data_IF_104110674099
#
_entry.id   IF_104110674099
#
_cell.length_a   1.000
_cell.length_b   1.000
_cell.length_c   1.000
_cell.angle_alpha   90.00
_cell.angle_beta   90.00
_cell.angle_gamma   90.00
#
_symmetry.space_group_name_H-M   'P 1'
#
loop_
_entity.id
_entity.type
_entity.pdbx_description
1 polymer ?
#
# COMPACT_ATOMS: atom_id res chain seq x y z
N UNK A 1 26.49 -4.62 43.96
CA UNK A 1 25.44 -4.85 42.41
C UNK A 1 23.93 -3.85 42.81
N UNK A 2 23.38 -3.40 44.06
CA UNK A 2 22.20 -3.10 43.99
C UNK A 2 22.29 -1.32 43.98
N UNK A 3 23.16 -0.75 43.91
CA UNK A 3 23.98 1.26 43.38
C UNK A 3 24.14 0.59 41.74
N UNK A 4 24.15 -0.28 40.78
CA UNK A 4 24.25 -0.36 39.99
C UNK A 4 22.66 -0.40 38.81
N UNK A 5 21.89 -1.14 39.63
CA UNK A 5 20.50 -1.22 39.54
C UNK A 5 19.99 -0.10 39.80
N UNK A 6 19.98 0.55 40.51
CA UNK A 6 19.34 1.80 40.87
C UNK A 6 19.33 3.01 39.85
N UNK A 7 20.75 3.03 39.48
CA UNK A 7 21.30 3.67 38.12
C UNK A 7 20.89 3.58 36.62
N UNK A 8 20.88 2.19 37.14
CA UNK A 8 20.36 2.33 35.41
C UNK A 8 18.64 2.35 35.18
N UNK A 9 17.84 2.11 36.76
CA UNK A 9 16.57 2.25 36.47
C UNK A 9 16.00 4.00 36.59
N UNK A 10 17.22 4.98 37.34
CA UNK A 10 16.81 6.45 36.50
C UNK A 10 17.22 6.72 35.75
N UNK A 11 18.34 5.92 34.59
CA UNK A 11 18.74 6.55 33.60
C UNK A 11 17.01 6.24 32.64
N UNK A 12 16.33 5.10 32.75
CA UNK A 12 15.33 4.72 31.97
C UNK A 12 14.03 5.77 32.01
N UNK A 13 13.68 6.03 33.33
CA UNK A 13 12.65 6.91 34.00
C UNK A 13 12.75 8.08 32.68
N UNK A 14 14.90 8.86 33.35
CA UNK A 14 14.73 9.77 32.47
C UNK A 14 14.76 9.86 30.98
N UNK A 15 14.66 8.43 30.20
CA UNK A 15 14.74 8.17 28.88
C UNK A 15 12.80 7.95 28.50
N UNK A 16 12.22 7.21 29.31
CA UNK A 16 10.65 7.32 29.19
C UNK A 16 10.40 8.78 29.31
N UNK A 17 10.78 9.49 30.25
CA UNK A 17 10.15 11.09 30.38
C UNK A 17 10.59 11.78 29.23
N UNK A 18 11.69 11.60 28.76
CA UNK A 18 11.96 12.87 27.44
C UNK A 18 11.42 11.95 26.60
N UNK A 19 11.07 10.77 26.10
CA UNK A 19 10.64 10.15 24.98
C UNK A 19 8.69 10.82 25.03
N UNK A 20 8.33 11.00 26.05
CA UNK A 20 7.24 11.08 26.99
C UNK A 20 7.05 12.52 26.37
N UNK A 21 8.03 13.78 26.42
CA UNK A 21 7.89 15.06 25.98
C UNK A 21 8.14 14.91 24.53
N UNK A 22 8.97 14.81 23.95
CA UNK A 22 9.19 14.17 22.78
C UNK A 22 8.00 13.94 21.60
N UNK A 23 7.10 12.98 22.05
CA UNK A 23 6.06 12.54 21.86
C UNK A 23 4.65 13.64 21.68
N UNK A 24 4.68 14.47 22.91
CA UNK A 24 3.54 15.57 23.24
C UNK A 24 4.20 16.59 22.28
N UNK A 25 5.74 17.13 22.29
CA UNK A 25 6.22 18.14 21.32
C UNK A 25 5.84 17.90 19.88
N UNK A 26 6.27 16.82 19.42
CA UNK A 26 5.76 16.31 17.67
C UNK A 26 4.17 16.23 17.75
N UNK A 27 3.09 16.06 18.67
CA UNK A 27 1.97 15.98 18.28
C UNK A 27 1.14 17.25 18.35
N UNK A 28 1.83 18.29 19.20
CA UNK A 28 1.87 19.65 19.23
C UNK A 28 1.85 20.74 18.03
N UNK A 29 3.54 19.94 17.05
CA UNK A 29 3.67 20.58 16.17
C UNK A 29 3.02 20.01 14.81
N UNK A 30 2.91 18.69 14.93
CA UNK A 30 1.52 18.05 14.04
C UNK A 30 0.73 18.78 14.09
N UNK A 31 -0.40 19.07 15.12
CA UNK A 31 -1.34 19.77 15.01
C UNK A 31 -1.03 21.20 14.36
N UNK A 32 -0.33 21.84 15.32
CA UNK A 32 -0.06 23.09 15.03
C UNK A 32 0.24 23.43 13.27
N UNK A 33 1.04 22.79 12.78
CA UNK A 33 1.23 22.32 11.50
C UNK A 33 0.14 22.15 10.32
N UNK A 34 -0.65 21.25 10.99
CA UNK A 34 -2.01 20.54 10.05
C UNK A 34 -3.01 22.20 10.26
N UNK A 35 -3.27 22.65 11.34
CA UNK A 35 -3.82 23.98 11.64
C UNK A 35 -3.45 25.03 10.74
N UNK A 36 -2.07 25.07 9.97
CA UNK A 36 -1.37 26.14 9.66
C UNK A 36 -1.65 25.67 7.94
N UNK A 37 -1.58 24.33 7.70
CA UNK A 37 -1.71 24.28 6.39
C UNK A 37 -3.27 24.40 6.11
N UNK A 38 -4.15 23.73 6.43
CA UNK A 38 -5.46 24.41 6.48
C UNK A 38 -6.08 25.43 6.15
N UNK A 39 -5.77 26.12 7.08
CA UNK A 39 -5.96 28.21 7.34
C UNK A 39 -5.22 28.64 6.15
N UNK A 40 -3.72 28.13 6.14
CA UNK A 40 -3.64 28.96 4.36
C UNK A 40 -4.39 28.11 3.31
N UNK A 41 -4.53 27.33 3.65
CA UNK A 41 -5.41 26.57 2.09
C UNK A 41 -6.43 26.97 2.14
N UNK A 42 -7.47 27.26 3.28
CA UNK A 42 -8.64 27.81 3.70
C UNK A 42 -8.43 29.33 2.84
N UNK A 43 -7.23 30.11 3.19
CA UNK A 43 -7.23 31.14 2.59
C UNK A 43 -6.97 31.50 1.63
N UNK A 44 -6.01 30.54 0.91
CA UNK A 44 -5.75 30.68 -0.49
C UNK A 44 -7.16 30.27 -1.20
N UNK A 45 -7.94 29.44 -1.07
CA UNK A 45 -9.16 28.86 -1.58
C UNK A 45 -10.24 29.95 -1.43
N UNK A 46 -10.16 31.19 -0.44
CA UNK A 46 -10.86 32.37 -0.80
C UNK A 46 -10.26 33.10 -1.41
N UNK A 47 -9.26 33.56 -1.34
CA UNK A 47 -8.46 34.78 -2.22
C UNK A 47 -8.61 34.05 -3.80
N UNK A 48 -8.67 32.62 -4.15
CA UNK A 48 -8.71 32.81 -5.17
C UNK A 48 -10.12 32.25 -6.01
N UNK A 49 -11.29 32.53 -4.81
CA UNK A 49 -12.40 31.99 -5.33
C UNK A 49 -13.25 32.02 -6.90
N UNK A 50 -13.14 33.67 -6.73
CA UNK A 50 -13.49 33.72 -7.58
C UNK A 50 -13.22 33.38 -9.77
N UNK A 51 -11.65 32.80 -9.52
CA UNK A 51 -10.95 32.02 -10.27
C UNK A 51 -11.14 30.45 -11.28
N UNK A 52 -12.08 30.36 -9.80
CA UNK A 52 -12.57 28.51 -9.96
C UNK A 52 -13.72 28.32 -11.40
N UNK A 53 -12.93 28.40 -12.64
CA UNK A 53 -13.80 27.90 -13.86
C UNK A 53 -14.59 26.46 -13.70
N UNK A 54 -14.01 25.65 -13.05
CA UNK A 54 -14.72 24.45 -13.23
C UNK A 54 -15.18 23.81 -12.56
N UNK A 55 -16.43 24.56 -11.37
CA UNK A 55 -16.93 24.24 -10.68
C UNK A 55 -18.61 23.94 -11.18
N UNK A 56 -18.88 22.79 -10.87
CA UNK A 56 -19.74 22.03 -11.14
C UNK A 56 -20.85 21.39 -9.99
N UNK A 57 -22.21 21.84 -9.82
CA UNK A 57 -22.97 21.08 -8.85
C UNK A 57 -22.38 19.30 -8.68
N UNK A 58 -22.55 18.96 -7.96
CA UNK A 58 -22.11 17.97 -6.96
C UNK A 58 -23.14 16.95 -6.48
N UNK A 59 -23.47 15.33 -6.34
CA UNK A 59 -24.54 14.76 -6.25
C UNK A 59 -24.62 14.56 -4.68
N UNK A 60 -23.96 15.15 -3.89
CA UNK A 60 -23.98 15.49 -2.18
C UNK A 60 -25.00 15.95 -1.90
N UNK A 61 -25.78 15.45 -0.56
CA UNK A 61 -27.15 16.63 -0.56
C UNK A 61 -26.64 17.31 1.39
N UNK A 62 -26.73 18.31 0.92
CA UNK A 62 -27.51 19.53 -0.06
C UNK A 62 -26.42 19.51 -1.19
N UNK A 63 -26.70 19.90 -2.65
CA UNK A 63 -25.83 20.33 -3.43
C UNK A 63 -24.69 20.80 -3.64
N UNK A 64 -23.74 20.65 -3.14
CA UNK A 64 -22.10 21.42 -3.42
C UNK A 64 -21.31 21.51 -4.64
N UNK A 65 -21.22 23.08 -4.46
CA UNK A 65 -20.06 22.83 -5.53
C UNK A 65 -18.91 22.29 -5.64
N UNK A 66 -18.45 21.20 -6.50
CA UNK A 66 -17.48 20.63 -6.39
C UNK A 66 -16.35 20.75 -7.83
N UNK A 67 -15.04 20.83 -7.40
CA UNK A 67 -13.83 21.29 -8.42
C UNK A 67 -14.07 20.27 -9.19
N UNK A 68 -14.27 20.50 -10.61
CA UNK A 68 -14.19 19.27 -11.79
C UNK A 68 -12.46 19.64 -12.56
N UNK A 69 -11.85 20.67 -12.03
CA UNK A 69 -10.51 20.96 -13.49
C UNK A 69 -9.95 19.79 -13.45
N UNK A 70 -9.44 18.74 -12.38
CA UNK A 70 -8.64 17.56 -12.69
C UNK A 70 -9.71 17.04 -13.09
N UNK A 71 -8.92 15.98 -14.23
CA UNK A 71 -9.93 14.87 -14.47
C UNK A 71 -9.87 13.47 -13.99
N UNK A 72 -8.83 13.32 -13.29
CA UNK A 72 -8.89 11.89 -12.11
C UNK A 72 -9.71 12.14 -10.95
N UNK A 73 -9.60 13.43 -10.47
CA UNK A 73 -10.44 13.41 -9.33
C UNK A 73 -11.79 13.55 -10.31
N UNK A 74 -12.16 14.18 -11.00
CA UNK A 74 -13.60 13.86 -11.68
C UNK A 74 -14.19 12.36 -12.01
N UNK A 75 -13.04 11.97 -12.56
CA UNK A 75 -13.09 10.37 -13.08
C UNK A 75 -13.40 9.40 -11.81
N UNK A 76 -12.85 9.87 -11.10
CA UNK A 76 -12.98 8.76 -9.46
C UNK A 76 -14.30 9.15 -8.91
N UNK A 77 -14.53 10.47 -9.10
CA UNK A 77 -16.04 10.88 -8.05
C UNK A 77 -17.06 10.72 -8.87
N UNK A 78 -17.33 10.37 -10.02
CA UNK A 78 -18.42 9.87 -10.90
C UNK A 78 -18.31 8.65 -10.88
N UNK A 79 -17.55 7.58 -10.98
CA UNK A 79 -17.26 6.23 -10.98
C UNK A 79 -18.03 5.70 -9.65
N UNK A 80 -17.58 6.82 -8.18
CA UNK A 80 -17.87 6.23 -7.43
C UNK A 80 -18.87 5.10 -7.04
N UNK A 81 -20.14 5.65 -7.40
CA UNK A 81 -21.26 4.57 -6.82
C UNK A 81 -21.15 3.53 -7.66
N UNK A 82 -20.82 3.78 -9.06
CA UNK A 82 -20.80 2.53 -9.44
C UNK A 82 -19.39 1.53 -9.14
N UNK A 83 -18.36 1.83 -8.81
CA UNK A 83 -17.26 1.57 -7.91
C UNK A 83 -17.67 1.04 -6.55
N UNK A 84 -18.90 1.23 -5.75
CA UNK A 84 -19.16 1.27 -4.43
C UNK A 84 -20.40 0.10 -5.09
N UNK A 85 -20.92 -0.11 -6.11
CA UNK A 85 -21.94 -1.12 -6.45
C UNK A 85 -21.32 -2.33 -6.59
N UNK A 86 -20.18 -2.44 -7.64
CA UNK A 86 -19.49 -3.50 -7.89
C UNK A 86 -18.46 -3.96 -6.99
N UNK A 87 -17.91 -3.04 -5.37
CA UNK A 87 -16.95 -3.51 -5.02
C UNK A 87 -18.26 -4.43 -3.71
N UNK A 88 -19.23 -4.27 -3.94
CA UNK A 88 -20.32 -4.70 -2.81
C UNK A 88 -20.53 -5.83 -3.42
N UNK A 89 -20.96 -6.22 -4.59
CA UNK A 89 -21.29 -7.37 -5.53
C UNK A 89 -20.15 -8.06 -5.57
N UNK A 90 -18.58 -7.85 -5.88
CA UNK A 90 -17.83 -8.30 -5.46
C UNK A 90 -17.83 -9.02 -3.83
N UNK A 91 -18.31 -8.19 -3.22
CA UNK A 91 -17.53 -9.07 -1.58
C UNK A 91 -18.61 -9.92 -1.23
N UNK A 92 -20.15 -9.96 -1.90
CA UNK A 92 -21.26 -10.58 -1.55
C UNK A 92 -20.91 -11.96 -2.11
N UNK A 93 -20.42 -11.97 -3.44
CA UNK A 93 -19.92 -13.43 -4.58
C UNK A 93 -18.97 -14.17 -3.64
N UNK A 94 -17.70 -13.29 -3.32
CA UNK A 94 -16.91 -13.74 -2.52
C UNK A 94 -17.32 -14.43 -1.09
N UNK A 95 -18.30 -13.70 -0.47
CA UNK A 95 -18.49 -14.52 0.77
C UNK A 95 -19.67 -15.47 0.64
N UNK A 96 -20.36 -15.21 -0.46
CA UNK A 96 -21.33 -16.10 -1.02
C UNK A 96 -20.84 -17.62 -1.19
N UNK A 97 -19.90 -17.43 -2.00
CA UNK A 97 -19.06 -18.84 -2.17
C UNK A 97 -18.70 -19.22 -1.16
N UNK A 98 -17.38 -18.35 -0.20
CA UNK A 98 -17.25 -19.06 0.58
C UNK A 98 -17.97 -19.83 1.38
N UNK A 99 -19.26 -19.12 1.84
CA UNK A 99 -20.35 -19.86 2.54
C UNK A 99 -20.73 -21.49 2.22
N UNK A 100 -21.33 -21.46 0.32
CA UNK A 100 -21.47 -22.33 -0.20
C UNK A 100 -20.73 -23.44 -0.28
N UNK A 101 -19.23 -23.03 -0.53
CA UNK A 101 -18.47 -24.20 -0.73
C UNK A 101 -17.32 -24.59 0.73
N UNK A 102 -17.52 -23.80 1.46
CA UNK A 102 -16.85 -24.01 2.98
C UNK A 102 -15.92 -23.51 2.83
N UNK A 103 -15.31 -22.45 1.76
CA UNK A 103 -13.55 -22.49 1.73
C UNK A 103 -12.78 -22.16 2.76
N UNK A 104 -11.72 -22.76 2.78
CA UNK A 104 -10.61 -22.53 3.75
C UNK A 104 -9.69 -21.14 3.12
N UNK A 105 -8.75 -20.40 3.86
CA UNK A 105 -7.69 -19.83 3.51
C UNK A 105 -7.08 -19.45 2.31
N UNK A 106 -6.73 -20.41 1.89
CA UNK A 106 -6.13 -21.21 0.88
C UNK A 106 -6.99 -20.76 -0.35
N UNK A 107 -8.34 -21.82 -0.20
CA UNK A 107 -9.16 -21.43 -1.34
C UNK A 107 -9.84 -20.03 -1.94
N UNK A 108 -10.03 -19.25 -1.18
CA UNK A 108 -10.47 -18.14 -0.80
C UNK A 108 -9.65 -16.89 -1.49
N UNK A 109 -8.15 -17.55 -1.36
CA UNK A 109 -7.42 -16.86 -2.35
C UNK A 109 -7.26 -16.71 -3.28
N UNK A 110 -7.52 -18.11 -3.80
CA UNK A 110 -7.95 -18.20 -5.69
C UNK A 110 -9.34 -17.32 -5.87
N UNK A 111 -10.30 -17.37 -5.48
CA UNK A 111 -11.52 -17.08 -5.93
C UNK A 111 -11.08 -15.23 -5.58
N UNK A 112 -10.07 -14.78 -4.77
CA UNK A 112 -10.37 -13.25 -5.15
C UNK A 112 -9.37 -13.14 -5.91
N UNK A 113 -7.95 -14.16 -6.23
CA UNK A 113 -7.50 -14.03 -7.18
C UNK A 113 -8.03 -13.85 -8.92
N UNK A 114 -8.87 -14.81 -8.84
CA UNK A 114 -9.86 -15.06 -9.91
C UNK A 114 -10.59 -13.95 -10.55
N UNK A 115 -11.50 -13.19 -9.26
CA UNK A 115 -12.59 -12.29 -9.14
C UNK A 115 -11.21 -11.04 -9.89
N UNK A 116 -10.45 -10.97 -9.06
CA UNK A 116 -9.45 -9.69 -9.15
C UNK A 116 -9.32 -9.78 -10.44
N UNK A 117 -8.53 -10.80 -10.96
CA UNK A 117 -8.27 -10.71 -12.64
C UNK A 117 -9.11 -10.60 -13.53
N UNK A 118 -10.40 -11.64 -13.43
CA UNK A 118 -11.77 -11.20 -14.66
C UNK A 118 -11.89 -9.60 -14.49
N UNK A 119 -12.40 -9.09 -13.63
CA UNK A 119 -12.37 -7.33 -12.88
C UNK A 119 -11.13 -6.93 -13.78
N UNK A 120 -9.92 -7.08 -13.42
CA UNK A 120 -8.48 -6.40 -14.07
C UNK A 120 -8.50 -6.42 -15.41
N UNK A 121 -9.07 -7.15 -16.37
CA UNK A 121 -8.66 -7.90 -17.49
C UNK A 121 -10.35 -7.31 -18.41
N UNK A 122 -11.60 -7.31 -17.31
CA UNK A 122 -12.23 -6.03 -17.89
C UNK A 122 -12.08 -4.71 -18.05
N UNK A 123 -11.14 -3.86 -17.16
CA UNK A 123 -11.17 -2.62 -17.01
C UNK A 123 -9.76 -2.26 -18.22
N UNK A 124 -8.93 -2.83 -18.10
CA UNK A 124 -7.61 -2.79 -19.11
C UNK A 124 -7.62 -4.27 -20.16
N UNK A 125 -8.26 -5.03 -20.49
CA UNK A 125 -8.14 -5.33 -21.70
C UNK A 125 -6.82 -6.31 -22.00
N UNK A 126 -6.46 -6.35 -22.90
CA UNK A 126 -5.25 -6.52 -23.26
C UNK A 126 -3.85 -6.05 -22.42
N UNK A 127 -4.07 -4.84 -22.26
CA UNK A 127 -2.53 -4.36 -21.57
C UNK A 127 -2.64 -4.74 -20.16
N UNK A 128 -3.17 -5.41 -19.70
CA UNK A 128 -3.09 -6.86 -18.09
C UNK A 128 -1.71 -6.72 -18.47
N UNK A 129 -1.36 -7.38 -19.44
CA UNK A 129 -0.57 -8.18 -20.14
C UNK A 129 1.22 -7.56 -19.49
N UNK A 130 0.91 -5.56 -19.63
CA UNK A 130 2.15 -5.10 -18.97
C UNK A 130 1.86 -4.78 -17.64
N UNK A 131 0.82 -4.58 -17.10
CA UNK A 131 0.72 -4.45 -15.72
C UNK A 131 1.06 -5.78 -14.99
N UNK A 132 0.56 -7.13 -15.52
CA UNK A 132 1.09 -8.45 -14.58
C UNK A 132 2.98 -8.51 -14.93
N UNK A 133 3.20 -8.12 -15.80
CA UNK A 133 4.72 -8.67 -16.28
C UNK A 133 5.84 -7.17 -15.78
N UNK A 134 5.70 -6.23 -15.82
CA UNK A 134 6.15 -5.08 -14.83
C UNK A 134 6.38 -5.70 -13.09
N UNK A 135 5.03 -5.86 -13.02
CA UNK A 135 4.91 -6.30 -11.66
C UNK A 135 5.45 -7.80 -10.91
N UNK A 136 5.54 -8.71 -11.75
CA UNK A 136 6.05 -9.65 -11.95
C UNK A 136 7.60 -10.03 -11.72
N UNK A 137 7.83 -8.80 -12.84
CA UNK A 137 10.00 -8.44 -12.49
C UNK A 137 9.72 -7.96 -11.63
N UNK A 138 9.39 -7.30 -11.25
CA UNK A 138 9.66 -6.18 -9.89
C UNK A 138 9.90 -6.86 -8.66
N UNK A 139 8.29 -7.88 -8.77
CA UNK A 139 8.66 -9.03 -7.85
C UNK A 139 9.81 -10.14 -7.65
N UNK A 140 10.55 -10.54 -8.70
CA UNK A 140 11.59 -11.11 -9.19
C UNK A 140 12.98 -10.59 -8.38
N UNK A 141 12.84 -9.33 -9.08
CA UNK A 141 14.12 -8.30 -8.71
C UNK A 141 14.43 -8.40 -7.24
N UNK A 142 12.86 -7.53 -6.36
CA UNK A 142 13.12 -7.57 -5.13
C UNK A 142 13.93 -8.97 -4.60
N UNK A 143 12.91 -10.19 -5.01
CA UNK A 143 13.49 -11.67 -4.52
C UNK A 143 14.70 -12.01 -4.91
N UNK A 144 15.63 -11.64 -5.79
CA UNK A 144 16.96 -11.92 -6.19
C UNK A 144 18.51 -10.75 -5.65
N UNK A 145 17.46 -9.60 -5.14
CA UNK A 145 18.28 -8.45 -4.40
C UNK A 145 17.99 -8.20 -3.38
N UNK A 146 17.11 -8.52 -2.61
CA UNK A 146 16.32 -8.08 -1.15
C UNK A 146 18.04 -8.60 0.17
N UNK A 147 18.66 -9.14 -0.73
CA UNK A 147 19.86 -9.87 0.37
C UNK A 147 21.17 -8.80 0.14
N UNK A 148 21.17 -7.98 -0.91
CA UNK A 148 22.10 -6.90 -1.42
C UNK A 148 22.03 -5.80 -0.62
N UNK A 149 23.18 -5.19 -0.90
CA UNK A 149 23.87 -3.66 -1.01
C UNK A 149 23.17 -2.82 -1.78
N UNK A 150 23.20 -2.80 -2.66
CA UNK A 150 22.84 -2.48 -3.84
C UNK A 150 20.87 -2.62 -4.04
N UNK A 151 20.36 -3.51 -2.96
CA UNK A 151 18.95 -3.24 -3.09
C UNK A 151 17.97 -2.66 -3.21
N UNK A 152 18.20 -1.07 -2.57
CA UNK A 152 17.57 0.40 -2.71
C UNK A 152 17.85 1.07 -4.41
N UNK A 153 18.99 1.42 -4.05
CA UNK A 153 19.38 1.78 -5.60
C UNK A 153 18.92 0.82 -6.63
N UNK A 154 19.08 -0.45 -6.70
CA UNK A 154 18.47 -1.45 -8.15
C UNK A 154 16.83 -1.19 -8.07
N UNK A 155 16.14 -1.21 -6.65
CA UNK A 155 14.62 -1.15 -7.12
C UNK A 155 14.13 0.70 -7.55
N UNK A 156 14.54 1.28 -6.69
CA UNK A 156 14.52 2.84 -7.02
C UNK A 156 14.96 3.06 -9.11
N UNK A 157 15.92 2.49 -9.23
CA UNK A 157 16.20 2.60 -10.48
C UNK A 157 14.56 1.74 -11.40
N UNK A 158 14.68 0.70 -10.88
CA UNK A 158 13.75 0.37 -11.90
C UNK A 158 12.10 1.03 -11.89
N UNK A 159 11.66 1.18 -10.35
CA UNK A 159 10.56 1.93 -10.41
C UNK A 159 10.17 3.00 -11.09
N UNK A 160 11.74 4.31 -11.27
CA UNK A 160 11.71 5.64 -11.88
C UNK A 160 11.68 4.80 -13.33
N UNK A 161 12.30 4.03 -13.75
CA UNK A 161 12.32 3.64 -15.22
C UNK A 161 10.80 3.21 -16.35
N UNK A 162 10.14 2.51 -15.08
CA UNK A 162 8.72 1.94 -15.60
C UNK A 162 7.80 3.27 -15.31
N UNK A 163 7.99 4.35 -14.20
CA UNK A 163 7.31 5.67 -14.38
C UNK A 163 6.79 6.57 -15.41
N UNK A 164 8.77 6.63 -15.99
CA UNK A 164 9.08 7.12 -16.85
C UNK A 164 8.79 6.92 -18.19
N UNK A 165 9.07 4.98 -18.56
CA UNK A 165 8.36 4.75 -19.54
C UNK A 165 6.72 5.20 -19.85
N UNK A 166 6.04 4.65 -18.87
CA UNK A 166 4.70 5.02 -19.06
C UNK A 166 3.94 6.56 -18.93
N UNK A 167 5.01 7.15 -18.44
CA UNK A 167 4.64 8.38 -18.85
C UNK A 167 4.95 9.01 -20.86
N UNK A 168 6.45 8.88 -20.98
CA UNK A 168 6.48 8.92 -22.29
C UNK A 168 5.80 8.51 -22.93
N UNK A 169 5.52 7.22 -23.32
CA UNK A 169 4.85 6.70 -23.75
C UNK A 169 3.05 6.53 -23.92
N UNK A 170 2.77 7.17 -23.02
CA UNK A 170 1.33 6.99 -22.51
C UNK A 170 0.14 5.60 -22.60
N UNK A 171 1.44 4.73 -21.73
CA UNK A 171 0.94 3.49 -21.87
C UNK A 171 1.39 3.06 -23.76
N UNK A 172 2.05 1.66 -23.55
CA UNK A 172 2.33 0.99 -24.26
C UNK A 172 1.91 0.22 -24.97
N UNK A 173 1.99 0.49 -26.38
CA UNK A 173 1.62 -0.14 -27.93
C UNK A 173 1.83 -0.99 -27.85
N UNK A 174 0.96 -2.62 -28.37
CA UNK A 174 1.44 -3.89 -28.66
C UNK A 174 2.39 -3.69 -30.14
N UNK A 175 2.08 -2.66 -31.17
CA UNK A 175 2.73 -2.18 -32.32
C UNK A 175 4.05 -2.10 -32.30
N UNK A 176 4.66 -1.62 -31.38
CA UNK A 176 5.75 -1.32 -30.60
C UNK A 176 6.87 -2.39 -30.56
N UNK A 177 6.04 -3.65 -29.89
CA UNK A 177 6.94 -5.26 -30.13
C UNK A 177 6.92 -5.99 -30.95
N UNK A 178 6.27 -5.38 -32.24
CA UNK A 178 5.95 -6.43 -33.69
C UNK A 178 4.61 -6.57 -34.02
N UNK A 179 4.46 -6.37 -35.10
CA UNK A 179 3.03 -6.47 -36.10
C UNK A 179 2.16 -7.48 -35.56
N UNK A 180 2.88 -8.64 -35.11
CA UNK A 180 2.51 -9.57 -34.72
C UNK A 180 0.90 -9.37 -33.91
N UNK A 181 1.45 -8.68 -32.89
CA UNK A 181 0.82 -8.17 -31.57
C UNK A 181 0.07 -7.03 -31.62
N UNK A 182 0.07 -6.29 -32.64
CA UNK A 182 -0.76 -5.38 -33.24
C UNK A 182 -2.29 -5.44 -33.04
N UNK A 183 -2.78 -6.44 -33.48
CA UNK A 183 -3.95 -6.71 -32.67
C UNK A 183 -5.06 -6.34 -31.59
N UNK A 184 -3.87 -6.82 -30.82
CA UNK A 184 -4.46 -6.96 -29.85
C UNK A 184 -4.18 -5.21 -29.00
N UNK A 185 -3.60 -4.40 -29.42
CA UNK A 185 -3.88 -2.41 -29.83
C UNK A 185 -5.72 -2.56 -30.11
N UNK A 186 -6.45 -3.54 -30.41
CA UNK A 186 -7.82 -3.34 -30.96
C UNK A 186 -8.74 -4.01 -29.46
N UNK A 187 -8.39 -4.79 -28.29
CA UNK A 187 -8.37 -5.14 -27.47
C UNK A 187 -8.19 -4.39 -25.99
N UNK A 188 -7.70 -2.93 -26.29
CA UNK A 188 -7.38 -2.16 -24.97
C UNK A 188 -8.96 -2.12 -24.15
N UNK A 189 -8.42 -2.11 -22.99
CA UNK A 189 -9.77 -1.82 -21.74
C UNK A 189 -10.18 0.04 -21.88
N UNK A 190 -11.22 -0.12 -20.81
CA UNK A 190 -12.02 1.30 -20.75
C UNK A 190 -11.00 2.03 -20.47
N UNK A 191 -10.22 1.76 -19.07
CA UNK A 191 -9.28 2.91 -17.85
C UNK A 191 -7.96 2.36 -18.73
N UNK A 192 -7.09 3.35 -18.92
CA UNK A 192 -6.02 3.94 -19.26
C UNK A 192 -4.99 3.47 -17.53
N UNK A 193 -4.22 2.66 -18.26
CA UNK A 193 -3.94 1.52 -17.04
C UNK A 193 -2.43 2.61 -16.43
N UNK A 194 -1.93 2.76 -17.13
CA UNK A 194 -0.71 3.65 -17.24
C UNK A 194 -0.43 5.15 -15.65
N UNK A 195 -2.21 5.32 -15.95
CA UNK A 195 -2.37 6.02 -14.84
C UNK A 195 -2.75 5.59 -13.49
N UNK A 196 -3.39 5.02 -13.30
CA UNK A 196 -3.32 3.97 -11.86
C UNK A 196 -2.28 3.60 -11.74
N UNK A 197 -1.56 3.12 -12.71
CA UNK A 197 -0.09 2.54 -12.31
C UNK A 197 0.91 2.90 -11.36
N UNK A 198 0.85 4.21 -11.12
CA UNK A 198 1.85 4.94 -10.30
C UNK A 198 1.27 4.77 -9.07
N UNK A 199 -0.11 3.92 -8.58
CA UNK A 199 -0.29 3.65 -7.34
C UNK A 199 0.35 2.14 -7.14
N UNK A 200 0.63 1.60 -8.34
CA UNK A 200 0.93 0.08 -8.08
C UNK A 200 2.33 -0.03 -7.97
N UNK A 201 3.09 1.42 -8.66
CA UNK A 201 4.91 1.20 -8.63
C UNK A 201 4.75 1.75 -6.82
N UNK A 202 4.05 2.46 -6.36
CA UNK A 202 4.21 2.72 -4.92
C UNK A 202 4.45 1.44 -4.11
N UNK A 203 2.97 0.73 -4.11
CA UNK A 203 2.96 -0.89 -3.66
C UNK A 203 4.17 -1.47 -4.20
N UNK A 204 4.83 -1.35 -5.16
CA UNK A 204 6.01 -2.66 -5.47
C UNK A 204 7.31 -2.03 -4.54
N UNK A 205 7.40 -0.61 -4.26
CA UNK A 205 8.45 -0.07 -3.41
C UNK A 205 7.72 -0.52 -1.92
N UNK A 206 7.18 -0.40 -1.58
CA UNK A 206 6.68 -0.91 -0.19
C UNK A 206 6.87 -2.48 0.07
N UNK A 207 6.19 -3.30 -0.98
CA UNK A 207 6.27 -4.34 -0.55
C UNK A 207 8.17 -4.92 -0.57
N UNK A 208 8.80 -4.22 -1.60
CA UNK A 208 10.39 -4.43 -1.28
C UNK A 208 11.08 -4.08 -0.12
N UNK A 209 10.48 -2.50 0.35
CA UNK A 209 11.27 -2.54 1.70
C UNK A 209 10.76 -3.51 2.51
N UNK A 210 9.56 -3.81 2.64
CA UNK A 210 9.18 -4.88 3.57
C UNK A 210 9.63 -6.34 3.54
N UNK A 211 9.95 -6.25 2.09
CA UNK A 211 10.42 -7.72 2.41
C UNK A 211 12.26 -7.66 2.32
N UNK A 212 13.11 -6.71 2.18
CA UNK A 212 13.96 -6.42 2.17
C UNK A 212 14.38 -6.39 3.88
N UNK A 213 13.71 -5.64 4.81
CA UNK A 213 13.75 -5.67 6.14
C UNK A 213 13.44 -6.93 6.96
N UNK A 214 12.26 -7.82 6.33
CA UNK A 214 12.32 -9.05 7.18
C UNK A 214 13.10 -9.79 6.84
N UNK A 215 14.54 -9.53 5.87
CA UNK A 215 15.55 -10.47 6.04
C UNK A 215 16.76 -9.53 6.44
N UNK A 216 16.36 -8.61 6.76
CA UNK A 216 17.32 -7.98 7.94
C UNK A 216 17.05 -7.73 9.23
N UNK A 217 15.55 -8.31 9.66
CA UNK A 217 15.44 -7.96 10.90
C UNK A 217 16.55 -9.24 11.50
N UNK A 218 17.03 -9.34 12.39
CA UNK A 218 17.96 -10.38 13.08
C UNK A 218 16.87 -11.46 13.49
N UNK A 219 16.80 -12.85 12.64
CA UNK A 219 15.92 -13.50 13.32
C UNK A 219 15.55 -13.34 15.07
N UNK A 220 14.56 -13.05 15.02
CA UNK A 220 13.88 -12.90 16.41
C UNK A 220 14.38 -13.68 17.28
N UNK A 221 15.50 -13.28 18.36
CA UNK A 221 16.23 -13.66 19.14
C UNK A 221 15.39 -14.82 20.21
N UNK A 222 14.71 -15.33 19.92
CA UNK A 222 14.06 -16.47 20.80
C UNK A 222 14.72 -16.35 22.19
N UNK A 223 15.50 -17.30 22.39
CA UNK A 223 16.21 -16.99 23.45
C UNK A 223 16.41 -15.49 24.22
N UNK A 224 16.83 -14.77 23.59
CA UNK A 224 16.80 -13.30 24.56
C UNK A 224 15.30 -12.92 24.87
N UNK A 225 14.14 -13.20 23.91
CA UNK A 225 12.96 -13.05 23.65
C UNK A 225 12.17 -13.64 25.08
N UNK A 226 12.87 -15.04 24.91
CA UNK A 226 12.26 -15.49 26.16
C UNK A 226 12.69 -15.39 27.71
N UNK A 227 14.02 -14.65 27.78
CA UNK A 227 14.82 -14.45 28.90
C UNK A 227 14.29 -12.81 29.13
N UNK A 228 13.79 -11.98 28.34
CA UNK A 228 13.24 -10.33 28.56
C UNK A 228 11.89 -10.76 28.78
N UNK A 229 10.86 -11.60 28.45
CA UNK A 229 9.39 -11.21 28.12
C UNK A 229 8.99 -12.50 29.52
N UNK A 230 8.16 -11.31 30.49
CA UNK A 230 7.47 -11.81 31.17
C UNK A 230 6.69 -13.13 31.41
N UNK A 231 5.48 -12.95 29.81
CA UNK A 231 4.51 -13.89 28.97
C UNK A 231 5.51 -15.19 29.20
N UNK A 232 6.51 -15.32 28.60
CA UNK A 232 7.36 -16.27 28.18
C UNK A 232 7.86 -16.59 29.25
N UNK A 233 8.30 -16.35 30.29
CA UNK A 233 8.82 -16.81 31.89
C UNK A 233 7.62 -17.36 32.40
N UNK A 234 6.53 -16.50 32.13
CA UNK A 234 5.82 -16.79 33.12
C UNK A 234 4.70 -18.50 32.42
N UNK A 235 5.36 -19.08 31.27
CA UNK A 235 4.84 -20.40 30.62
C UNK A 235 3.55 -19.88 29.98
N UNK A 236 3.46 -18.94 29.50
CA UNK A 236 2.16 -18.53 28.88
C UNK A 236 2.21 -17.89 27.07
N UNK A 237 1.23 -18.11 26.30
CA UNK A 237 1.42 -17.94 25.10
C UNK A 237 1.58 -16.75 24.80
N UNK A 238 3.06 -16.48 24.25
CA UNK A 238 3.92 -15.09 23.98
C UNK A 238 2.69 -14.76 22.29
N UNK A 239 2.07 -13.88 21.82
CA UNK A 239 1.68 -13.16 20.84
C UNK A 239 2.87 -13.15 19.51
N UNK A 240 4.07 -11.95 20.23
CA UNK A 240 4.84 -12.07 19.35
C UNK A 240 5.60 -13.30 19.34
N UNK A 241 5.84 -14.28 19.71
CA UNK A 241 6.46 -15.74 19.71
C UNK A 241 5.78 -16.32 18.63
N UNK A 242 4.29 -16.81 18.70
CA UNK A 242 3.13 -16.86 17.69
C UNK A 242 3.51 -16.38 16.50
N UNK A 243 3.44 -15.29 16.00
CA UNK A 243 3.60 -14.85 15.15
C UNK A 243 4.70 -14.70 14.24
N UNK A 244 5.89 -14.96 14.87
CA UNK A 244 7.01 -14.81 14.11
C UNK A 244 7.41 -16.51 14.45
N UNK A 245 7.44 -17.24 14.83
CA UNK A 245 7.01 -18.83 14.48
C UNK A 245 5.41 -19.89 14.45
N UNK A 246 5.20 -19.58 13.49
CA UNK A 246 3.49 -20.20 13.08
C UNK A 246 3.76 -22.00 13.08
N UNK A 247 5.24 -22.33 12.98
CA UNK A 247 5.16 -24.04 13.37
C UNK A 247 5.90 -24.18 14.49
N UNK A 248 5.50 -24.68 15.42
CA UNK A 248 6.04 -26.02 16.02
C UNK A 248 7.41 -26.53 16.57
N UNK A 249 8.32 -25.73 16.51
CA UNK A 249 9.55 -26.03 17.24
C UNK A 249 9.35 -25.45 18.41
N UNK A 250 8.38 -25.88 19.61
CA UNK A 250 8.49 -26.15 20.94
C UNK A 250 9.33 -27.44 21.35
N UNK A 251 10.86 -27.56 20.97
CA UNK A 251 11.71 -28.28 21.70
C UNK A 251 11.54 -28.48 22.85
N UNK A 252 11.31 -29.47 23.72
CA UNK A 252 11.40 -29.59 24.95
C UNK A 252 12.42 -29.55 25.95
#
# INVERSE_FOLDING_TARGET
MAISSAMKKKKKEKEEYWKRKELVFLVLYAIAFYAFIIHRSLQLSLDHEPELYALRPGWLLPPRLNDASDSQWRNFRANLPILTLVFSLFALLANSLRALFALKAKGMSFVWLLLSLAYLSYLHGACILFILSIASLNFLLVKMFAQTKYFSPVLWLFNIFFLLCNRVYEGYSFSIFGEQLAYLDNYRGTFRWHICFNFVILRMISFGYDYHWAHQDPLFDQQKHIQRCHTCKSGKTCYRLLQKCPEGEIFL
#
